data_IF_751057518403
#
_entry.id   IF_751057518403
#
_cell.length_a   1.000
_cell.length_b   1.000
_cell.length_c   1.000
_cell.angle_alpha   90.00
_cell.angle_beta   90.00
_cell.angle_gamma   90.00
#
_symmetry.space_group_name_H-M   'P 1'
#
loop_
_entity.id
_entity.type
_entity.pdbx_description
1 polymer ?
#
# COMPACT_ATOMS: atom_id res chain seq x y z
N UNK A 1 7.38 -2.07 -13.59
CA UNK A 1 6.04 -1.27 -13.45
C UNK A 1 5.86 -0.96 -15.48
N UNK A 2 6.61 -0.76 -16.43
CA UNK A 2 6.78 -0.10 -17.43
C UNK A 2 5.22 -1.35 -18.31
N UNK A 3 5.45 -2.49 -18.32
CA UNK A 3 4.83 -3.31 -19.10
C UNK A 3 3.34 -4.00 -18.17
N UNK A 4 3.32 -3.37 -17.01
CA UNK A 4 1.86 -3.95 -16.28
C UNK A 4 0.71 -2.97 -16.69
N UNK A 5 0.66 -2.04 -17.30
CA UNK A 5 -0.18 -0.81 -17.81
C UNK A 5 -0.99 -1.16 -18.69
N UNK A 6 -1.08 -2.04 -19.25
CA UNK A 6 -1.79 -3.08 -20.23
C UNK A 6 -2.89 -3.66 -19.42
N UNK A 7 -2.37 -4.20 -17.95
CA UNK A 7 -3.24 -5.20 -17.41
C UNK A 7 -3.97 -4.20 -16.11
N UNK A 8 -4.35 -2.94 -16.18
CA UNK A 8 -5.33 -2.24 -15.49
C UNK A 8 -6.78 -2.19 -15.83
N UNK A 9 -7.37 -2.83 -15.03
CA UNK A 9 -8.93 -3.22 -15.02
C UNK A 9 -9.39 -2.13 -14.08
N UNK A 10 -10.80 -2.04 -14.39
CA UNK A 10 -11.46 -1.47 -13.19
C UNK A 10 -12.68 -2.25 -12.87
N UNK A 11 -12.77 -3.44 -12.98
CA UNK A 11 -13.97 -4.53 -12.27
C UNK A 11 -13.53 -4.84 -10.41
N UNK A 12 -14.45 -4.95 -10.27
CA UNK A 12 -15.03 -4.89 -8.95
C UNK A 12 -16.07 -6.09 -8.37
N UNK A 13 -15.42 -6.84 -7.62
CA UNK A 13 -16.12 -7.55 -7.50
C UNK A 13 -16.26 -8.69 -5.73
N UNK A 14 -17.35 -8.93 -5.22
CA UNK A 14 -17.69 -9.27 -4.11
C UNK A 14 -17.66 -11.09 -3.97
N UNK A 15 -16.36 -11.66 -2.83
CA UNK A 15 -17.19 -12.99 -2.70
C UNK A 15 -17.79 -12.84 -1.78
N UNK A 16 -18.70 -13.91 -1.93
CA UNK A 16 -19.87 -14.37 -0.81
C UNK A 16 -19.33 -15.36 -0.43
N UNK A 17 -18.79 -15.94 1.08
CA UNK A 17 -18.47 -17.35 1.52
C UNK A 17 -19.65 -18.00 1.60
N UNK A 18 -21.14 -18.17 2.38
CA UNK A 18 -21.99 -18.63 2.24
C UNK A 18 -22.64 -19.57 0.89
N UNK A 19 -21.67 -19.29 -0.53
CA UNK A 19 -22.46 -19.26 -1.63
C UNK A 19 -21.08 -19.80 -2.27
N UNK A 20 -19.77 -19.68 -1.94
CA UNK A 20 -18.46 -19.72 -2.37
C UNK A 20 -18.45 -18.97 -3.86
N UNK A 21 -19.50 -17.97 -3.73
CA UNK A 21 -19.80 -17.25 -5.20
C UNK A 21 -19.15 -15.84 -5.27
N UNK A 22 -18.76 -15.39 -6.45
CA UNK A 22 -18.20 -14.05 -7.23
C UNK A 22 -19.31 -13.40 -7.52
N UNK A 23 -19.85 -11.64 -6.64
CA UNK A 23 -20.91 -11.03 -7.27
C UNK A 23 -19.69 -10.12 -8.53
N UNK A 24 -20.50 -9.82 -8.95
CA UNK A 24 -19.86 -8.47 -9.89
C UNK A 24 -20.34 -7.00 -9.28
N UNK A 25 -19.98 -6.16 -9.13
CA UNK A 25 -20.06 -5.23 -8.44
C UNK A 25 -20.06 -3.86 -9.52
N UNK A 26 -20.27 -2.47 -8.91
CA UNK A 26 -19.97 -1.55 -10.21
C UNK A 26 -18.49 -1.17 -10.22
N UNK A 27 -18.07 -1.18 -11.33
CA UNK A 27 -17.08 -0.84 -11.60
C UNK A 27 -15.89 0.11 -11.10
N UNK A 28 -14.90 0.33 -11.26
CA UNK A 28 -14.15 1.92 -10.81
C UNK A 28 -14.41 2.60 -11.54
N UNK A 29 -14.25 3.70 -11.53
CA UNK A 29 -14.45 4.94 -12.75
C UNK A 29 -13.07 4.73 -13.40
N UNK A 30 -11.66 5.01 -12.63
CA UNK A 30 -10.69 4.43 -13.64
C UNK A 30 -10.25 2.94 -13.37
N UNK A 31 -9.77 2.35 -14.48
CA UNK A 31 -9.39 1.36 -14.77
C UNK A 31 -7.56 1.45 -14.18
N UNK A 32 -7.44 0.53 -12.83
CA UNK A 32 -5.76 0.97 -12.36
C UNK A 32 -5.28 -0.58 -12.08
N UNK A 33 -3.98 0.15 -11.29
CA UNK A 33 -3.26 -1.12 -11.61
C UNK A 33 -1.91 -0.99 -10.63
N UNK A 34 -1.71 -1.55 -9.50
CA UNK A 34 -0.35 -1.30 -8.12
C UNK A 34 -1.10 -0.19 -7.56
N UNK A 35 -2.06 0.23 -7.29
CA UNK A 35 -2.93 1.69 -6.13
C UNK A 35 -3.26 0.69 -5.01
N UNK A 36 -3.53 1.12 -4.03
CA UNK A 36 -4.03 0.75 -3.04
C UNK A 36 -5.50 0.99 -2.57
N UNK A 37 -6.05 -0.56 -1.80
CA UNK A 37 -7.36 -0.17 -1.19
C UNK A 37 -7.72 0.00 0.34
N UNK A 38 -8.30 0.97 0.65
CA UNK A 38 -8.11 1.31 2.26
C UNK A 38 -9.91 0.98 2.21
N UNK A 39 -9.88 0.73 3.62
CA UNK A 39 -11.72 0.92 4.61
C UNK A 39 -11.59 2.27 4.85
N UNK A 40 -12.58 2.67 5.29
CA UNK A 40 -13.01 4.26 5.96
C UNK A 40 -14.66 4.20 6.10
N UNK A 41 -14.91 4.01 7.83
CA UNK A 41 -16.59 4.16 7.57
C UNK A 41 -17.09 3.69 7.30
N UNK A 42 -16.92 2.12 6.64
CA UNK A 42 -18.04 1.19 5.67
C UNK A 42 -17.72 1.39 4.65
N UNK A 43 -16.47 2.28 3.58
CA UNK A 43 -16.44 2.79 2.39
C UNK A 43 -15.14 2.24 1.89
N UNK A 44 -15.19 1.89 0.63
CA UNK A 44 -13.78 1.54 0.30
C UNK A 44 -13.36 2.65 -0.57
N UNK A 45 -11.60 3.30 -0.18
CA UNK A 45 -10.87 4.00 -1.21
C UNK A 45 -9.86 3.71 -2.19
N UNK A 46 -9.92 3.42 -3.36
CA UNK A 46 -8.84 3.17 -4.06
C UNK A 46 -7.80 4.33 -4.48
N UNK A 47 -6.93 4.13 -4.50
CA UNK A 47 -5.78 5.79 -4.20
C UNK A 47 -4.72 5.22 -5.28
N UNK A 48 -4.61 6.19 -6.63
CA UNK A 48 -3.83 6.20 -7.33
C UNK A 48 -3.44 4.91 -8.05
N UNK A 49 -2.20 4.68 -8.32
CA UNK A 49 -1.80 3.50 -9.44
C UNK A 49 -1.40 3.83 -10.88
N UNK A 50 -1.86 2.95 -11.94
CA UNK A 50 -1.34 3.19 -12.81
C UNK A 50 -2.20 2.81 -13.93
N UNK A 51 -2.21 2.82 -14.97
CA UNK A 51 -2.77 2.87 -16.17
C UNK A 51 -2.37 2.43 -17.54
N UNK A 52 -2.94 2.62 -18.54
CA UNK A 52 -2.47 2.89 -20.13
C UNK A 52 -2.46 4.04 -20.24
N UNK A 53 -2.45 5.49 -19.90
CA UNK A 53 -2.05 6.89 -19.82
C UNK A 53 -1.43 7.45 -18.87
N UNK A 54 -0.80 6.55 -17.81
CA UNK A 54 -0.07 6.91 -16.58
C UNK A 54 -0.20 6.26 -15.53
N UNK A 55 0.42 7.33 -13.96
CA UNK A 55 0.67 7.17 -13.18
C UNK A 55 -0.56 8.18 -12.67
N UNK A 56 -1.26 7.42 -11.77
CA UNK A 56 -2.67 8.11 -11.51
C UNK A 56 -2.47 8.63 -10.17
N UNK A 57 -2.69 10.43 -10.19
CA UNK A 57 -3.22 10.81 -8.78
C UNK A 57 -4.57 10.75 -8.58
N UNK A 58 -6.09 10.18 -8.78
CA UNK A 58 -7.04 9.74 -8.86
C UNK A 58 -7.22 9.09 -7.56
N UNK A 59 -8.71 9.42 -6.59
CA UNK A 59 -9.36 8.59 -5.68
C UNK A 59 -10.60 8.33 -6.22
N UNK A 60 -10.84 7.70 -6.08
CA UNK A 60 -12.27 7.13 -5.65
C UNK A 60 -12.86 6.20 -4.43
N UNK A 61 -14.44 6.47 -4.17
CA UNK A 61 -14.54 5.72 -2.96
C UNK A 61 -15.57 5.06 -3.34
N UNK A 62 -16.02 3.97 -2.92
CA UNK A 62 -16.74 2.92 -3.27
C UNK A 62 -18.15 3.37 -2.03
N UNK A 63 -19.08 3.14 -2.44
CA UNK A 63 -20.08 3.32 -1.42
C UNK A 63 -21.35 2.08 -1.76
N UNK A 64 -20.96 1.20 -0.94
CA UNK A 64 -21.96 -0.07 -0.73
C UNK A 64 -23.33 0.32 -0.98
N UNK A 65 -24.18 1.00 -0.28
CA UNK A 65 -25.48 1.51 -0.38
C UNK A 65 -26.04 1.51 -1.40
N UNK A 66 -25.59 2.52 -2.14
CA UNK A 66 -25.92 2.97 -3.92
C UNK A 66 -24.57 1.64 -4.84
N UNK A 67 -24.16 1.30 -4.54
CA UNK A 67 -22.94 -0.14 -5.03
C UNK A 67 -22.81 1.11 -6.58
N UNK A 68 -22.17 2.29 -5.91
CA UNK A 68 -21.56 3.09 -6.88
C UNK A 68 -19.82 3.50 -6.20
N UNK A 69 -19.37 3.55 -7.55
CA UNK A 69 -17.85 4.62 -7.28
C UNK A 69 -18.21 6.08 -7.34
N UNK A 70 -17.12 7.07 -6.96
CA UNK A 70 -17.89 8.37 -6.60
C UNK A 70 -15.86 8.72 -6.24
N UNK A 71 -15.36 9.69 -7.67
CA UNK A 71 -14.48 10.83 -7.87
C UNK A 71 -14.33 11.17 -6.22
N UNK A 72 -12.85 11.82 -5.77
CA UNK A 72 -12.52 11.81 -4.23
C UNK A 72 -11.15 13.39 -4.70
N UNK A 73 -10.98 13.57 -3.82
CA UNK A 73 -9.76 14.40 -3.98
C UNK A 73 -8.53 13.68 -4.61
N UNK A 74 -7.86 14.30 -5.67
CA UNK A 74 -7.04 13.38 -6.21
C UNK A 74 -5.94 14.36 -5.46
N UNK A 75 -4.88 13.17 -5.11
CA UNK A 75 -2.92 13.83 -5.05
C UNK A 75 -2.84 14.54 -5.49
N UNK A 76 -1.70 15.24 -4.85
CA UNK A 76 -1.45 16.42 -5.78
C UNK A 76 0.50 16.04 -6.91
N UNK A 77 0.39 14.84 -6.40
CA UNK A 77 1.58 14.20 -7.46
C UNK A 77 0.76 12.50 -7.79
N UNK A 78 1.07 12.17 -8.71
CA UNK A 78 0.69 10.62 -8.64
C UNK A 78 1.73 9.54 -8.58
N UNK A 79 1.27 8.57 -8.31
CA UNK A 79 2.06 7.50 -7.80
C UNK A 79 1.57 6.21 -7.79
N UNK A 80 2.30 5.53 -7.79
CA UNK A 80 1.86 3.75 -8.41
C UNK A 80 2.92 2.86 -7.15
N UNK A 81 2.32 1.84 -6.75
CA UNK A 81 3.27 0.78 -6.51
C UNK A 81 3.55 1.56 -4.52
N UNK A 82 2.56 2.22 -4.18
CA UNK A 82 2.71 2.96 -2.69
C UNK A 82 2.31 1.60 -1.85
N UNK A 83 2.60 1.84 -0.71
CA UNK A 83 1.94 1.30 0.48
C UNK A 83 1.10 1.98 1.01
N UNK A 84 -0.22 1.79 1.55
CA UNK A 84 -0.93 2.85 2.00
C UNK A 84 -1.97 2.24 3.37
N UNK A 85 -2.12 2.44 5.04
CA UNK A 85 -2.83 1.60 5.78
C UNK A 85 -3.67 3.23 6.30
N UNK A 86 -4.55 2.99 7.03
CA UNK A 86 -5.41 3.96 7.90
C UNK A 86 -4.85 3.88 9.04
N UNK A 87 -4.77 5.21 9.63
CA UNK A 87 -4.02 5.19 11.25
C UNK A 87 -4.41 6.81 11.68
N UNK A 88 -4.96 6.97 12.88
CA UNK A 88 -6.13 8.08 13.46
C UNK A 88 -6.97 8.52 12.31
N UNK A 89 -7.83 7.97 12.02
CA UNK A 89 -8.58 8.47 10.61
C UNK A 89 -8.23 9.09 9.75
N UNK A 90 -6.75 8.54 9.38
CA UNK A 90 -6.35 9.19 7.77
C UNK A 90 -5.80 7.97 7.17
N UNK A 91 -6.15 8.24 5.52
CA UNK A 91 -5.39 6.99 4.73
C UNK A 91 -4.09 7.72 4.63
N UNK A 92 -3.01 6.85 5.43
CA UNK A 92 -1.55 7.30 5.02
C UNK A 92 -0.63 6.36 4.04
N UNK A 93 -0.54 7.29 2.97
CA UNK A 93 0.19 6.94 2.55
C UNK A 93 1.68 6.90 1.78
N UNK A 94 2.52 5.98 1.35
CA UNK A 94 3.51 6.00 1.87
C UNK A 94 4.48 5.58 0.48
N UNK A 95 5.65 5.87 0.29
CA UNK A 95 6.10 5.95 -1.30
C UNK A 95 5.83 6.02 -2.10
N UNK A 96 6.32 4.25 -3.32
CA UNK A 96 6.13 4.54 -4.25
C UNK A 96 6.78 4.88 -5.23
N UNK A 97 6.45 4.67 -6.56
CA UNK A 97 7.40 4.91 -7.64
C UNK A 97 6.61 6.66 -8.37
N UNK A 98 7.27 7.47 -7.94
CA UNK A 98 6.96 9.06 -8.43
C UNK A 98 7.92 9.48 -9.48
N UNK A 99 7.69 10.06 -10.30
CA UNK A 99 8.83 10.99 -11.40
C UNK A 99 9.76 9.85 -11.84
N UNK A 100 9.20 8.52 -12.29
CA UNK A 100 9.90 7.99 -12.19
C UNK A 100 11.26 7.29 -11.69
N UNK A 101 11.25 7.55 -10.43
CA UNK A 101 12.40 7.14 -9.12
C UNK A 101 11.35 6.46 -7.85
N UNK A 102 11.51 5.73 -7.17
CA UNK A 102 11.48 5.18 -5.69
C UNK A 102 11.01 6.20 -4.59
N UNK A 103 9.93 6.72 -4.60
CA UNK A 103 10.40 7.57 -3.33
C UNK A 103 10.01 7.22 -1.96
N UNK A 104 10.30 8.40 -1.24
CA UNK A 104 10.10 8.68 0.66
C UNK A 104 9.41 9.30 0.67
N UNK A 105 8.48 10.31 -0.25
CA UNK A 105 7.41 10.98 -0.13
C UNK A 105 6.28 10.42 1.13
N UNK A 106 5.42 10.94 1.74
CA UNK A 106 4.30 10.28 2.56
C UNK A 106 3.36 11.83 2.64
N UNK A 107 2.58 11.28 2.53
CA UNK A 107 0.85 11.71 2.47
C UNK A 107 0.01 11.10 3.38
N UNK A 108 -1.27 11.79 4.03
CA UNK A 108 -1.95 11.59 4.58
C UNK A 108 -3.32 11.97 3.73
N UNK A 109 -4.54 11.79 3.08
CA UNK A 109 -5.91 11.82 2.58
C UNK A 109 -6.31 11.45 4.71
N UNK A 110 -7.44 12.84 4.12
CA UNK A 110 -8.63 12.58 4.96
C UNK A 110 -9.74 12.58 4.76
N UNK A 111 -10.58 11.46 4.77
CA UNK A 111 -11.68 11.20 4.23
C UNK A 111 -13.02 12.09 4.83
N UNK A 112 -12.85 12.60 5.76
CA UNK A 112 -13.88 13.40 6.66
C UNK A 112 -14.03 14.81 5.77
N UNK A 113 -12.75 15.17 5.44
CA UNK A 113 -13.11 16.59 4.98
C UNK A 113 -12.53 16.65 3.07
N UNK A 114 -12.32 15.58 2.39
CA UNK A 114 -11.83 15.26 1.06
C UNK A 114 -10.18 16.22 1.06
N UNK A 115 -9.54 16.18 1.90
CA UNK A 115 -8.36 16.55 1.71
C UNK A 115 -6.96 16.03 1.72
N UNK A 116 -6.13 16.82 1.19
CA UNK A 116 -4.32 15.77 1.24
C UNK A 116 -3.35 16.69 2.30
N UNK A 117 -2.79 16.20 2.83
CA UNK A 117 -1.36 16.93 3.70
C UNK A 117 -0.66 15.89 3.68
N UNK A 118 0.76 16.62 3.49
CA UNK A 118 1.96 15.94 3.53
C UNK A 118 2.73 15.89 4.46
N UNK A 119 3.27 14.82 4.81
CA UNK A 119 3.55 14.11 6.12
C UNK A 119 5.17 13.93 6.20
N UNK A 120 5.82 13.84 7.50
CA UNK A 120 7.63 13.16 7.35
C UNK A 120 7.37 11.94 6.51
N UNK A 121 8.45 12.39 5.90
CA UNK A 121 9.26 11.48 4.68
C UNK A 121 9.26 10.00 5.46
N UNK A 122 9.30 8.87 4.87
CA UNK A 122 10.52 7.57 5.23
C UNK A 122 11.57 8.11 5.05
N UNK A 123 12.78 6.93 5.94
CA UNK A 123 14.31 7.03 5.77
C UNK A 123 14.91 6.28 4.19
N UNK A 124 13.68 5.63 4.05
CA UNK A 124 14.78 4.64 2.72
C UNK A 124 13.45 4.90 1.36
N UNK A 125 14.05 5.17 0.50
CA UNK A 125 13.06 4.82 -0.81
C UNK A 125 12.47 3.44 -1.24
N UNK A 126 11.06 3.99 -1.19
CA UNK A 126 10.65 2.85 -2.19
C UNK A 126 9.53 2.42 -2.37
N UNK A 127 8.76 0.88 -3.35
CA UNK A 127 8.17 0.74 -3.79
C UNK A 127 7.94 -0.87 -4.12
N UNK A 128 6.22 -1.24 -4.14
CA UNK A 128 6.03 -2.41 -4.01
C UNK A 128 6.25 -3.16 -2.47
N UNK A 129 6.33 -2.18 -1.76
CA UNK A 129 6.13 -2.58 -0.02
C UNK A 129 4.74 -2.76 0.39
N UNK A 130 4.81 -3.41 1.69
CA UNK A 130 3.34 -3.51 2.30
C UNK A 130 2.98 -2.18 3.48
N UNK A 131 2.03 -1.83 3.63
CA UNK A 131 1.51 -0.79 4.52
C UNK A 131 0.29 -1.35 5.52
N UNK A 132 0.59 -1.43 6.53
CA UNK A 132 -0.49 -1.96 7.84
C UNK A 132 -0.18 -0.86 9.27
N UNK A 133 -1.74 -1.04 9.67
CA UNK A 133 -2.00 -0.05 11.12
C UNK A 133 -2.09 -1.23 12.30
N UNK A 134 -1.05 -1.35 13.35
CA UNK A 134 -1.25 -2.36 14.72
C UNK A 134 -1.23 -1.42 15.74
N UNK A 135 -2.87 -1.54 16.60
CA UNK A 135 -2.51 -0.34 17.49
C UNK A 135 -2.53 0.50 17.07
N UNK A 136 -1.33 1.69 17.69
CA UNK A 136 -1.24 3.43 17.35
C UNK A 136 -0.46 3.62 16.03
N UNK A 137 0.22 2.78 15.57
CA UNK A 137 1.47 2.91 14.87
C UNK A 137 0.92 2.21 13.18
N UNK A 138 1.46 2.86 12.49
CA UNK A 138 1.27 2.19 10.87
C UNK A 138 2.70 2.22 10.52
N UNK A 139 3.16 0.47 10.09
CA UNK A 139 4.25 -0.12 9.64
C UNK A 139 4.62 0.00 8.53
N UNK A 140 5.60 0.16 7.95
CA UNK A 140 5.50 -0.15 6.54
C UNK A 140 7.18 -0.99 6.24
N UNK A 141 6.63 -2.13 5.37
CA UNK A 141 7.38 -3.06 5.25
C UNK A 141 7.87 -3.59 4.01
N UNK A 142 9.03 -3.99 3.81
CA UNK A 142 9.46 -4.46 2.52
C UNK A 142 9.58 -3.80 1.75
N UNK A 143 9.40 -3.90 0.27
CA UNK A 143 9.18 -3.45 -1.08
C UNK A 143 10.59 -3.64 -1.46
N UNK A 144 11.37 -2.63 -3.05
CA UNK A 144 11.72 -2.41 -3.17
C UNK A 144 12.72 -1.05 -3.33
N UNK A 145 13.83 -0.89 -3.51
CA UNK A 145 14.56 0.08 -4.20
C UNK A 145 15.69 0.34 -4.96
N UNK A 146 16.43 1.26 -5.44
CA UNK A 146 17.82 1.27 -6.42
C UNK A 146 18.41 0.82 -5.45
N UNK A 147 19.46 0.03 -5.97
CA UNK A 147 21.01 -0.05 -4.77
C UNK A 147 21.93 0.95 -5.88
N UNK A 148 23.16 1.23 -4.87
CA UNK A 148 24.42 2.00 -5.57
C UNK A 148 24.94 1.78 -6.73
N UNK A 149 24.76 0.46 -7.43
CA UNK A 149 25.19 0.47 -8.91
C UNK A 149 23.65 0.34 -10.25
N UNK A 150 22.69 0.83 -9.66
CA UNK A 150 21.07 1.24 -10.40
C UNK A 150 20.41 -0.38 -10.62
N UNK A 151 21.05 -1.20 -9.77
CA UNK A 151 20.43 -2.53 -9.50
C UNK A 151 19.06 -2.43 -8.63
N UNK A 152 17.93 -3.00 -8.96
CA UNK A 152 16.28 -3.57 -8.23
C UNK A 152 17.24 -4.00 -6.82
N UNK A 153 17.27 -3.85 -5.39
CA UNK A 153 17.38 -4.39 -4.30
C UNK A 153 16.54 -4.34 -3.43
N UNK A 154 16.01 -5.51 -2.32
CA UNK A 154 15.31 -5.16 -1.14
C UNK A 154 15.55 -4.68 -0.14
N UNK A 155 13.97 -3.78 0.27
CA UNK A 155 14.18 -3.34 1.25
C UNK A 155 14.00 -3.72 2.82
N UNK A 156 14.89 -4.55 3.56
CA UNK A 156 14.62 -4.65 4.57
C UNK A 156 14.22 -4.42 5.62
N UNK A 157 14.53 -2.83 5.60
CA UNK A 157 14.45 -1.93 6.76
C UNK A 157 12.84 -1.81 7.11
N UNK A 158 12.27 -2.03 8.52
CA UNK A 158 11.31 -1.51 8.75
C UNK A 158 10.63 -0.21 9.61
N UNK A 159 10.05 0.15 9.41
CA UNK A 159 9.53 1.74 10.11
C UNK A 159 7.94 1.84 10.15
N UNK A 160 8.30 2.31 11.15
CA UNK A 160 6.73 2.59 11.75
C UNK A 160 6.63 4.08 12.05
N UNK A 161 5.62 4.59 12.06
CA UNK A 161 4.76 6.04 12.29
C UNK A 161 3.94 6.17 13.19
N UNK A 162 4.28 6.81 13.77
CA UNK A 162 3.59 7.24 15.42
C UNK A 162 2.71 8.92 14.47
N UNK A 163 1.48 8.69 14.49
CA UNK A 163 0.58 9.82 13.77
C UNK A 163 0.76 10.82 15.06
N UNK A 164 0.77 10.78 16.58
CA UNK A 164 0.84 12.17 17.51
C UNK A 164 2.43 12.82 17.35
N UNK A 165 2.93 12.47 16.83
CA UNK A 165 4.22 13.14 17.04
C UNK A 165 4.76 13.46 15.42
N UNK A 166 4.13 13.03 15.02
CA UNK A 166 4.35 12.68 13.11
C UNK A 166 5.88 12.06 12.90
N UNK A 167 6.16 11.13 13.38
CA UNK A 167 7.51 10.55 13.62
C UNK A 167 7.48 9.18 12.78
N UNK A 168 8.79 8.78 12.33
CA UNK A 168 8.97 7.43 11.97
C UNK A 168 10.23 6.82 13.13
N UNK A 169 10.04 5.72 13.54
CA UNK A 169 11.28 4.65 14.17
C UNK A 169 11.25 3.52 13.24
N UNK A 170 12.58 2.83 13.39
CA UNK A 170 13.12 1.25 12.90
C UNK A 170 12.85 0.76 13.90
N UNK A 171 11.74 -0.58 13.06
CA UNK A 171 11.91 -1.54 13.88
C UNK A 171 12.96 -2.64 13.22
N UNK A 172 12.87 -3.80 13.89
CA UNK A 172 13.60 -5.18 13.65
C UNK A 172 13.92 -5.42 11.90
N UNK A 173 14.72 -5.51 11.40
CA UNK A 173 14.65 -5.42 9.85
C UNK A 173 14.01 -7.13 9.47
N UNK A 174 13.13 -7.39 7.91
CA UNK A 174 12.90 -8.41 7.72
C UNK A 174 14.35 -9.30 7.79
N UNK A 175 14.18 -10.83 8.02
CA UNK A 175 14.94 -11.51 7.52
C UNK A 175 15.06 -12.06 6.34
N UNK A 176 13.75 -12.15 5.14
CA UNK A 176 13.79 -12.55 3.86
C UNK A 176 13.19 -10.55 3.53
N UNK A 177 13.98 -10.43 2.58
CA UNK A 177 13.72 -9.07 1.90
C UNK A 177 12.62 -9.45 0.56
N UNK A 178 11.46 -9.01 0.63
CA UNK A 178 10.04 -9.15 -0.34
C UNK A 178 9.37 -7.98 -0.61
N UNK A 179 9.02 -7.91 -2.32
CA UNK A 179 8.25 -6.79 -2.94
C UNK A 179 7.07 -7.88 -2.98
N UNK A 180 6.16 -6.91 -3.34
CA UNK A 180 4.51 -7.15 -3.76
C UNK A 180 4.05 -8.31 -2.91
N UNK A 181 4.52 -8.47 -1.96
CA UNK A 181 3.68 -9.65 -1.02
C UNK A 181 2.22 -8.95 -0.30
N UNK A 182 1.82 -9.95 0.01
CA UNK A 182 1.04 -9.79 1.08
C UNK A 182 0.65 -9.47 1.89
N UNK A 183 0.17 -9.08 2.78
CA UNK A 183 0.30 -8.15 3.82
C UNK A 183 -1.03 -8.29 4.74
N UNK A 184 -1.20 -9.24 5.96
CA UNK A 184 -2.60 -8.95 6.88
C UNK A 184 -2.48 -9.29 8.40
N UNK A 185 -3.25 -8.35 9.30
CA UNK A 185 -3.36 -8.37 10.53
C UNK A 185 -3.99 -9.57 11.23
N UNK A 186 -3.17 -10.07 12.17
CA UNK A 186 -4.21 -11.36 13.07
C UNK A 186 -3.36 -11.31 14.26
N UNK A 187 -4.67 -10.89 15.29
CA UNK A 187 -4.40 -10.90 16.80
C UNK A 187 -3.28 -10.49 17.18
N UNK A 188 -3.01 -8.86 17.07
CA UNK A 188 -1.88 -7.61 16.83
C UNK A 188 -0.56 -8.47 16.28
N UNK A 189 -0.67 -9.18 15.38
CA UNK A 189 0.68 -9.68 14.82
C UNK A 189 0.63 -8.99 13.14
N UNK A 190 1.29 -8.78 12.49
CA UNK A 190 1.64 -8.37 10.99
C UNK A 190 2.13 -9.78 10.55
N UNK A 191 1.07 -10.66 9.18
CA UNK A 191 1.56 -11.65 8.66
C UNK A 191 2.05 -10.88 7.22
N UNK A 192 3.00 -10.99 6.71
CA UNK A 192 3.70 -11.08 5.37
C UNK A 192 3.79 -12.30 4.82
N UNK A 193 3.33 -12.33 3.52
CA UNK A 193 2.47 -13.41 2.54
C UNK A 193 3.64 -13.36 0.96
N UNK A 194 4.79 -14.24 1.13
CA UNK A 194 5.54 -14.85 0.08
C UNK A 194 6.10 -13.03 -0.59
N UNK A 195 5.73 -12.98 -2.16
CA UNK A 195 6.52 -11.94 -2.33
C UNK A 195 7.52 -11.93 -3.26
N UNK A 196 8.05 -11.13 -4.04
CA UNK A 196 9.19 -10.97 -4.84
C UNK A 196 10.64 -10.86 -4.35
N UNK A 197 11.83 -11.61 -3.97
CA UNK A 197 12.81 -11.50 -3.33
C UNK A 197 13.87 -10.61 -4.53
N UNK A 198 14.65 -9.97 -4.68
CA UNK A 198 15.09 -9.37 -5.38
C UNK A 198 16.71 -10.11 -5.61
N UNK A 199 17.58 -10.59 -4.51
CA UNK A 199 18.61 -11.09 -4.07
C UNK A 199 18.82 -12.00 -5.19
N UNK A 200 17.59 -13.11 -4.74
CA UNK A 200 17.46 -14.47 -4.99
C UNK A 200 16.68 -14.36 -6.70
N UNK A 201 15.53 -13.61 -6.91
CA UNK A 201 15.24 -13.13 -8.15
C UNK A 201 14.18 -14.30 -8.48
N UNK A 202 13.75 -14.82 -6.94
CA UNK A 202 12.42 -15.43 -7.24
C UNK A 202 11.00 -15.18 -6.02
N UNK A 203 10.40 -15.75 -6.35
CA UNK A 203 8.79 -15.87 -5.46
C UNK A 203 9.24 -16.45 -4.61
N UNK A 204 8.94 -16.00 -2.87
CA UNK A 204 9.24 -16.61 -1.61
C UNK A 204 7.68 -17.70 -1.80
N UNK A 205 7.94 -18.57 -0.94
CA UNK A 205 6.86 -19.52 -0.53
C UNK A 205 7.05 -19.46 0.75
N UNK A 206 6.84 -18.46 1.78
CA UNK A 206 7.10 -17.84 3.20
C UNK A 206 5.90 -17.01 4.15
N UNK A 207 5.45 -17.45 4.97
CA UNK A 207 5.13 -16.23 5.88
C UNK A 207 6.25 -15.82 6.99
N UNK A 208 6.42 -14.34 6.64
CA UNK A 208 7.18 -13.68 8.45
C UNK A 208 6.26 -13.15 8.72
N UNK A 209 6.11 -13.16 9.77
CA UNK A 209 5.02 -12.81 11.20
C UNK A 209 6.01 -12.20 11.96
N UNK A 210 5.56 -10.42 12.47
CA UNK A 210 5.91 -9.69 13.06
C UNK A 210 5.05 -9.33 14.33
N UNK A 211 5.87 -9.49 15.12
CA UNK A 211 5.01 -8.54 16.78
C UNK A 211 5.24 -7.61 16.92
N UNK A 212 4.40 -6.47 16.97
CA UNK A 212 4.99 -5.15 17.30
C UNK A 212 5.30 -4.71 18.78
N UNK A 213 4.68 -5.94 19.75
CA UNK A 213 4.78 -5.38 21.20
C UNK A 213 6.41 -6.26 21.29
N UNK A 214 7.29 -7.19 20.77
CA UNK A 214 8.09 -7.45 21.10
C UNK A 214 9.10 -6.88 20.27
N UNK A 215 8.39 -6.40 19.17
CA UNK A 215 9.52 -5.64 17.71
C UNK A 215 10.50 -6.91 17.30
N UNK A 216 10.10 -8.03 17.01
CA UNK A 216 10.88 -9.86 16.98
C UNK A 216 9.84 -9.91 15.46
N UNK A 217 10.50 -10.88 14.85
CA UNK A 217 10.13 -11.59 13.59
C UNK A 217 9.67 -13.29 14.11
N UNK A 218 9.03 -13.81 13.49
CA UNK A 218 8.83 -15.30 13.37
C UNK A 218 8.73 -15.89 12.52
#
# INVERSE_FOLDING_TARGET
ARNQAKHAVSNFCRYDPRFNSWIHMSNMIQRRTHFSLNIFNGLLFAIGGRNGDGVQASVECYVPSSNQWQMKAPMEVPRCCHGSSLIDGKILVSGGYINNAYSRAVCAYDPSTDTWQDKSSLSTPRGWHCAATVGERAYVIGGSQLGGRGERVDVLAVESYNPHNGQWSYCTPLHTGVSTAGISILNNKIYLLGGWNEGEKKYKKCIQVFNPDLNEWT
#
